data_IF_915090491055
#
_entry.id   IF_915090491055
#
_cell.length_a   1.000
_cell.length_b   1.000
_cell.length_c   1.000
_cell.angle_alpha   90.00
_cell.angle_beta   90.00
_cell.angle_gamma   90.00
#
_symmetry.space_group_name_H-M   'P 1'
#
loop_
_entity.id
_entity.type
_entity.pdbx_description
1 polymer ?
#
# COMPACT_ATOMS: atom_id res chain seq x y z
N UNK A 1 -1.15 -7.49 -29.08
CA UNK A 1 -1.83 -9.12 -28.52
C UNK A 1 -0.60 -9.55 -27.50
N UNK A 2 -0.69 -9.38 -26.21
CA UNK A 2 -0.15 -9.51 -25.04
C UNK A 2 -0.26 -10.69 -25.36
N UNK A 3 0.59 -11.77 -25.19
CA UNK A 3 0.85 -13.07 -24.94
C UNK A 3 0.27 -13.61 -23.59
N UNK A 4 -0.96 -14.15 -23.50
CA UNK A 4 -1.56 -14.38 -21.84
C UNK A 4 -0.08 -15.49 -21.75
N UNK A 5 0.38 -15.14 -20.54
CA UNK A 5 1.39 -15.99 -19.44
C UNK A 5 0.19 -17.07 -18.77
N UNK A 6 0.77 -18.52 -19.51
CA UNK A 6 0.35 -19.49 -18.46
C UNK A 6 1.15 -19.62 -17.28
N UNK A 7 1.03 -19.95 -15.44
CA UNK A 7 1.37 -20.11 -14.72
C UNK A 7 1.60 -21.38 -14.11
N UNK A 8 2.45 -22.35 -14.13
CA UNK A 8 2.26 -23.90 -13.76
C UNK A 8 0.94 -24.28 -12.69
N UNK A 9 1.32 -23.49 -11.54
CA UNK A 9 0.65 -23.34 -10.29
C UNK A 9 -0.66 -22.56 -10.26
N UNK A 10 -0.10 -21.73 -11.01
CA UNK A 10 -1.92 -20.14 -10.93
C UNK A 10 -2.16 -20.34 -12.37
N UNK A 11 -2.19 -21.06 -13.50
CA UNK A 11 -3.11 -21.40 -14.34
C UNK A 11 -2.91 -20.38 -15.33
N UNK A 12 -3.90 -20.10 -16.31
CA UNK A 12 -4.24 -18.90 -17.08
C UNK A 12 -4.37 -17.95 -16.47
N UNK A 13 -3.20 -16.63 -17.07
CA UNK A 13 -3.45 -14.86 -16.71
C UNK A 13 -4.53 -14.65 -17.26
N UNK A 14 -5.60 -13.78 -16.32
CA UNK A 14 -7.01 -13.21 -16.09
C UNK A 14 -6.76 -11.96 -16.68
N UNK A 15 -6.27 -11.08 -16.06
CA UNK A 15 -5.78 -9.68 -16.12
C UNK A 15 -4.47 -9.03 -15.46
N UNK A 16 -4.28 -7.85 -15.07
CA UNK A 16 -3.22 -7.36 -14.36
C UNK A 16 -3.81 -6.29 -13.60
N UNK A 17 -3.69 -5.71 -12.38
CA UNK A 17 -3.99 -4.11 -12.45
C UNK A 17 -3.18 -3.82 -11.51
N UNK A 18 -3.56 -2.55 -10.76
CA UNK A 18 -1.88 -1.58 -10.46
C UNK A 18 -2.89 -1.21 -9.02
N UNK A 19 -1.51 -1.42 -8.14
CA UNK A 19 -1.58 -0.76 -6.77
C UNK A 19 -1.03 0.45 -6.82
N UNK A 20 -1.22 1.94 -6.52
CA UNK A 20 -0.50 2.71 -6.23
C UNK A 20 -1.07 3.50 -4.60
N UNK A 21 0.16 3.96 -3.75
CA UNK A 21 0.16 4.67 -2.61
C UNK A 21 0.00 5.71 -2.19
N UNK A 22 -0.11 6.58 -1.35
CA UNK A 22 0.80 7.66 -0.82
C UNK A 22 1.82 8.48 -1.66
N UNK A 23 1.32 8.79 -2.81
CA UNK A 23 1.24 10.03 -3.50
C UNK A 23 1.69 11.22 -2.96
N UNK A 24 0.84 12.05 -1.47
CA UNK A 24 1.54 13.16 -1.38
C UNK A 24 1.31 14.20 -2.28
N UNK A 25 0.88 14.24 -3.39
CA UNK A 25 0.71 15.53 -3.86
C UNK A 25 0.76 17.13 -3.44
N UNK A 26 1.10 18.12 -3.86
CA UNK A 26 0.73 19.21 -3.63
C UNK A 26 0.45 20.34 -4.52
N UNK A 27 0.22 21.61 -4.23
CA UNK A 27 -0.51 22.13 -5.06
C UNK A 27 1.18 22.66 -5.70
N UNK A 28 0.61 23.06 -7.15
CA UNK A 28 2.18 22.95 -8.20
C UNK A 28 3.32 24.42 -8.08
N UNK A 29 2.16 25.26 -7.40
CA UNK A 29 2.93 26.59 -6.70
C UNK A 29 2.85 26.29 -5.15
N UNK A 30 3.46 27.72 -4.82
CA UNK A 30 3.06 28.27 -3.06
C UNK A 30 3.07 26.75 -2.17
N UNK A 31 2.94 26.00 -2.06
CA UNK A 31 2.75 24.91 -0.76
C UNK A 31 3.87 25.41 0.16
N UNK A 32 3.62 25.36 1.46
CA UNK A 32 4.56 25.09 2.67
C UNK A 32 3.83 24.41 3.45
N UNK A 33 2.75 23.25 3.21
CA UNK A 33 2.29 22.37 3.98
C UNK A 33 3.32 21.30 4.78
N UNK A 34 4.31 21.23 4.08
CA UNK A 34 5.31 19.63 4.70
C UNK A 34 6.31 20.62 5.19
N UNK A 35 6.88 20.24 6.48
CA UNK A 35 7.90 20.68 6.95
C UNK A 35 9.42 19.49 5.78
N UNK A 36 9.12 19.04 5.19
CA UNK A 36 9.95 18.27 4.25
C UNK A 36 10.12 18.46 2.80
N UNK A 37 11.73 18.77 2.74
CA UNK A 37 11.75 19.01 1.18
C UNK A 37 11.53 17.96 0.17
N UNK A 38 11.85 16.59 0.36
CA UNK A 38 11.32 15.68 0.14
C UNK A 38 9.90 15.72 -0.80
N UNK A 39 8.70 16.07 0.32
CA UNK A 39 7.61 16.54 -0.54
C UNK A 39 7.91 17.14 -1.98
N UNK A 40 8.66 17.62 -2.38
CA UNK A 40 8.80 19.08 -3.28
C UNK A 40 9.04 17.66 -4.62
N UNK A 41 8.94 16.64 -4.50
CA UNK A 41 9.08 16.04 -5.84
C UNK A 41 7.90 15.20 -5.33
N UNK A 42 6.51 15.09 -5.13
CA UNK A 42 5.93 14.05 -5.02
C UNK A 42 4.91 14.42 -6.77
N UNK A 43 4.70 15.40 -6.74
CA UNK A 43 4.20 15.88 -7.97
C UNK A 43 4.70 15.07 -9.45
N UNK A 44 6.12 15.61 -9.47
CA UNK A 44 7.47 14.71 -10.55
C UNK A 44 7.21 13.45 -10.32
N UNK A 45 7.24 12.71 -9.28
CA UNK A 45 7.03 11.36 -8.72
C UNK A 45 5.81 10.80 -9.47
N UNK A 46 4.56 11.66 -8.73
CA UNK A 46 2.87 10.98 -9.18
C UNK A 46 2.88 10.89 -10.79
N UNK A 47 4.02 12.17 -11.46
CA UNK A 47 3.52 12.39 -13.01
C UNK A 47 4.18 11.01 -13.63
N UNK A 48 5.79 10.74 -13.19
CA UNK A 48 6.46 9.44 -13.44
C UNK A 48 5.72 8.53 -13.33
N UNK A 49 4.75 7.71 -12.25
CA UNK A 49 3.78 6.76 -12.28
C UNK A 49 3.10 7.09 -13.03
N UNK A 50 2.38 7.84 -13.38
CA UNK A 50 1.12 8.16 -14.25
C UNK A 50 1.81 7.53 -15.60
N UNK A 51 2.87 8.12 -16.07
CA UNK A 51 3.35 7.78 -17.31
C UNK A 51 4.00 6.06 -17.28
N UNK A 52 4.49 5.53 -16.68
CA UNK A 52 4.64 4.60 -16.58
C UNK A 52 4.07 3.21 -16.56
N UNK A 53 2.94 3.42 -15.71
CA UNK A 53 1.13 3.12 -15.33
C UNK A 53 0.63 2.65 -17.15
N UNK A 54 1.01 4.23 -18.07
CA UNK A 54 0.43 3.92 -19.34
C UNK A 54 0.86 2.99 -20.32
N UNK A 55 2.55 2.88 -19.78
CA UNK A 55 3.63 2.18 -20.63
C UNK A 55 3.26 0.61 -20.07
N UNK A 56 2.91 0.06 -19.04
CA UNK A 56 2.63 -1.02 -17.99
C UNK A 56 1.29 -1.83 -18.44
N UNK A 57 0.10 -0.39 -19.17
CA UNK A 57 -0.98 -1.11 -19.26
C UNK A 57 -1.75 -2.08 -18.31
N UNK A 58 -1.99 -1.43 -17.16
CA UNK A 58 -2.71 -2.22 -16.23
C UNK A 58 -4.38 -2.55 -16.67
N UNK A 59 -5.09 -2.94 -16.92
CA UNK A 59 -6.78 -3.24 -16.87
C UNK A 59 -7.23 -2.14 -15.91
N UNK A 60 -6.91 -1.45 -14.76
CA UNK A 60 -7.06 -0.54 -13.94
C UNK A 60 -5.82 0.02 -13.09
N UNK A 61 -6.22 0.99 -12.49
CA UNK A 61 -5.89 1.18 -11.06
C UNK A 61 -6.39 1.63 -9.76
N UNK A 62 -5.92 0.78 -8.58
CA UNK A 62 -6.40 1.48 -7.37
C UNK A 62 -5.11 2.19 -6.73
N UNK A 63 -5.72 3.38 -5.98
CA UNK A 63 -5.09 4.37 -5.66
C UNK A 63 -5.24 4.60 -3.64
N UNK A 64 -4.73 3.79 -2.80
CA UNK A 64 -4.93 3.21 -1.23
C UNK A 64 -4.78 4.57 -0.94
N UNK A 65 -5.32 5.72 -0.85
CA UNK A 65 -5.09 7.14 -0.36
C UNK A 65 -4.10 7.77 -0.23
N UNK A 66 -3.86 9.07 0.73
CA UNK A 66 -2.78 9.79 0.75
C UNK A 66 -2.56 10.43 -0.56
N UNK A 67 -3.78 11.13 -1.45
CA UNK A 67 -3.69 11.06 -2.97
C UNK A 67 -2.77 12.51 -2.68
N UNK A 68 -3.02 13.51 -1.63
CA UNK A 68 -2.56 14.75 -1.17
C UNK A 68 -2.02 14.95 0.14
N UNK A 69 -0.85 15.61 0.22
CA UNK A 69 -0.02 15.99 1.38
C UNK A 69 -0.98 17.17 2.11
N UNK A 70 -1.40 18.02 1.95
CA UNK A 70 -1.94 18.88 2.95
C UNK A 70 -3.19 18.64 3.62
N UNK A 71 -3.52 18.45 4.54
CA UNK A 71 -5.06 18.08 5.08
C UNK A 71 -5.68 19.02 5.13
N UNK A 72 -6.76 18.62 4.99
CA UNK A 72 -8.39 19.27 4.62
C UNK A 72 -8.95 20.32 5.06
N UNK A 73 -7.63 20.81 6.51
CA UNK A 73 -8.17 21.97 7.17
C UNK A 73 -7.16 22.96 6.50
N UNK A 74 -6.37 23.02 5.80
CA UNK A 74 -5.13 23.58 5.19
C UNK A 74 -6.12 24.73 3.67
N UNK A 75 -5.68 25.79 3.56
CA UNK A 75 -6.07 26.72 2.23
C UNK A 75 -5.95 25.81 1.26
N UNK A 76 -4.34 24.85 1.35
CA UNK A 76 -3.75 24.06 0.18
C UNK A 76 -4.23 22.74 -0.60
N UNK A 77 -4.98 22.82 0.31
CA UNK A 77 -5.94 21.58 0.15
C UNK A 77 -6.51 21.48 -1.17
N UNK A 78 -7.51 22.05 -1.26
CA UNK A 78 -7.96 22.19 -2.77
C UNK A 78 -7.30 22.28 -3.54
N UNK A 79 -6.44 22.80 -4.11
CA UNK A 79 -5.51 23.36 -4.96
C UNK A 79 -4.50 22.37 -5.55
N UNK A 80 -4.11 21.40 -3.91
CA UNK A 80 -3.34 19.98 -4.10
C UNK A 80 -4.57 18.76 -4.65
N UNK A 81 -5.64 18.92 -4.46
CA UNK A 81 -6.79 17.77 -4.84
C UNK A 81 -6.75 18.13 -6.62
N UNK A 82 -6.77 19.72 -6.61
CA UNK A 82 -6.96 20.00 -8.63
C UNK A 82 -5.27 19.52 -9.26
N UNK A 83 -4.45 19.46 -8.61
CA UNK A 83 -3.02 19.04 -9.05
C UNK A 83 -2.86 17.49 -9.51
N UNK A 84 -3.62 16.74 -8.00
CA UNK A 84 -3.77 15.86 -8.17
C UNK A 84 -4.84 14.83 -9.60
N UNK A 85 -5.93 15.42 -9.32
CA UNK A 85 -6.96 15.23 -10.74
C UNK A 85 -6.16 15.66 -11.71
N UNK A 86 -5.51 16.68 -11.86
CA UNK A 86 -4.88 16.78 -13.71
C UNK A 86 -3.81 16.19 -13.93
N UNK A 87 -2.90 15.42 -12.60
CA UNK A 87 -1.92 14.57 -12.84
C UNK A 87 -2.41 12.74 -13.48
N UNK A 88 -3.66 12.51 -12.87
CA UNK A 88 -4.33 11.02 -12.67
C UNK A 88 -5.26 11.34 -14.11
N UNK A 89 -6.00 12.08 -14.37
CA UNK A 89 -6.66 12.42 -16.11
C UNK A 89 -6.01 12.04 -16.96
N UNK A 90 -4.37 12.13 -17.07
CA UNK A 90 -3.63 11.08 -18.00
C UNK A 90 -3.56 10.13 -17.74
N UNK A 91 -3.92 8.92 -17.13
CA UNK A 91 -3.81 7.91 -16.94
C UNK A 91 -5.20 7.33 -18.50
N UNK A 92 -4.60 6.36 -18.77
CA UNK A 92 -5.16 5.54 -19.97
C UNK A 92 -5.73 4.42 -19.34
N UNK A 93 -5.69 4.21 -18.06
CA UNK A 93 -6.76 2.75 -17.85
C UNK A 93 -7.36 3.61 -16.54
N UNK A 94 -8.81 3.45 -15.90
CA UNK A 94 -9.32 3.84 -14.88
C UNK A 94 -8.52 3.56 -13.80
N UNK A 95 -9.41 4.60 -13.03
CA UNK A 95 -8.58 4.78 -11.37
C UNK A 95 -9.55 4.67 -10.87
N UNK A 96 -9.49 3.86 -9.24
CA UNK A 96 -10.82 4.06 -8.42
C UNK A 96 -9.25 4.51 -7.04
N UNK A 97 -10.30 5.28 -6.60
CA UNK A 97 -9.63 6.04 -4.94
C UNK A 97 -10.31 5.49 -3.73
N UNK A 98 -9.18 5.35 -2.64
CA UNK A 98 -9.95 5.72 -1.44
C UNK A 98 -9.30 6.79 -0.89
N UNK A 99 -9.75 6.93 0.79
CA UNK A 99 -9.09 8.63 1.20
C UNK A 99 -8.09 7.85 2.20
N UNK A 100 -7.03 8.56 2.21
CA UNK A 100 -6.21 7.95 3.31
C UNK A 100 -6.31 8.93 4.69
N UNK A 101 -5.47 9.46 5.40
CA UNK A 101 -5.53 11.03 6.92
C UNK A 101 -5.19 11.94 5.85
N UNK A 102 -4.34 12.21 5.21
CA UNK A 102 -3.97 13.20 4.51
C UNK A 102 -5.56 13.78 3.92
N UNK A 103 -6.05 12.89 3.38
CA UNK A 103 -7.16 13.14 2.53
C UNK A 103 -8.16 13.62 3.63
N UNK A 104 -8.69 12.83 4.46
CA UNK A 104 -9.66 13.03 5.21
C UNK A 104 -9.81 13.31 6.88
N UNK A 105 -8.27 13.47 6.99
CA UNK A 105 -7.76 13.30 8.68
C UNK A 105 -7.41 11.86 9.33
N UNK A 106 -6.92 11.92 10.43
CA UNK A 106 -6.14 10.96 11.32
C UNK A 106 -7.44 10.38 11.89
N UNK A 107 -7.16 8.97 11.64
CA UNK A 107 -8.11 8.62 12.76
C UNK A 107 -8.31 9.21 14.23
N UNK A 108 -9.47 8.55 14.68
CA UNK A 108 -10.26 9.45 15.81
C UNK A 108 -9.37 8.50 17.12
N UNK A 109 -8.08 9.33 17.34
CA UNK A 109 -7.01 9.03 18.01
C UNK A 109 -6.29 10.23 18.71
N UNK A 110 -6.22 10.30 20.21
CA UNK A 110 -5.94 12.06 20.78
C UNK A 110 -4.55 12.30 20.85
N UNK A 111 -3.97 10.84 20.39
CA UNK A 111 -2.29 10.43 19.92
C UNK A 111 -1.83 10.74 18.58
N UNK A 112 -3.07 11.04 17.34
CA UNK A 112 -2.41 11.11 16.32
C UNK A 112 -1.73 12.67 16.27
N UNK A 113 -0.73 12.88 15.00
CA UNK A 113 -0.23 14.28 14.87
C UNK A 113 -0.88 15.41 14.23
N UNK A 114 -1.98 14.68 13.10
CA UNK A 114 -2.96 15.80 12.23
C UNK A 114 -3.94 15.87 12.94
N UNK A 115 -4.87 16.94 13.03
CA UNK A 115 -6.39 16.61 12.66
C UNK A 115 -6.61 15.68 12.52
N UNK A 116 -8.23 15.15 13.96
CA UNK A 116 -8.82 13.89 13.40
C UNK A 116 -9.84 14.32 12.40
N UNK A 117 -10.54 12.52 11.55
CA UNK A 117 -11.25 12.94 10.90
C UNK A 117 -12.46 13.76 11.32
N UNK A 118 -12.72 14.53 10.61
CA UNK A 118 -14.74 14.82 11.03
C UNK A 118 -15.26 14.85 8.94
N UNK A 119 -16.82 14.16 9.81
CA UNK A 119 -17.71 14.55 8.43
C UNK A 119 -17.40 15.63 7.09
N UNK A 120 -16.96 16.65 7.96
CA UNK A 120 -17.19 17.83 6.10
C UNK A 120 -16.15 17.30 5.60
N UNK A 121 -14.64 16.67 6.36
CA UNK A 121 -13.40 16.54 5.51
C UNK A 121 -13.76 15.21 4.58
N UNK A 122 -14.36 14.18 5.10
CA UNK A 122 -14.90 12.78 4.09
C UNK A 122 -15.59 13.80 2.57
N UNK A 123 -17.20 14.83 3.54
CA UNK A 123 -17.23 15.66 2.11
C UNK A 123 -16.60 16.19 1.25
N UNK A 124 -15.63 17.05 1.78
CA UNK A 124 -14.57 17.65 1.02
C UNK A 124 -13.67 16.46 0.18
N UNK A 125 -13.31 15.09 0.82
CA UNK A 125 -12.64 14.31 -0.30
C UNK A 125 -13.34 13.63 -1.42
N UNK A 126 -15.06 13.51 -0.97
CA UNK A 126 -15.90 13.16 -1.93
C UNK A 126 -15.86 14.23 -3.68
N UNK A 127 -16.20 15.43 -3.18
CA UNK A 127 -16.40 16.23 -4.31
C UNK A 127 -15.32 16.19 -5.52
N UNK A 128 -14.14 15.85 -4.58
CA UNK A 128 -12.70 16.22 -5.55
C UNK A 128 -12.19 14.13 -6.21
N UNK A 129 -12.65 13.36 -5.47
CA UNK A 129 -12.14 12.17 -6.09
C UNK A 129 -13.66 10.79 -5.56
N UNK A 130 -14.96 11.21 -5.34
CA UNK A 130 -16.13 10.29 -5.75
C UNK A 130 -16.31 9.61 -4.42
N UNK A 131 -16.69 8.48 -4.16
CA UNK A 131 -17.15 7.91 -3.32
C UNK A 131 -15.74 7.75 -2.28
N UNK A 132 -16.15 7.71 -0.81
CA UNK A 132 -14.98 7.25 0.47
C UNK A 132 -14.70 5.64 -0.01
N UNK A 133 -15.82 5.00 0.20
CA UNK A 133 -16.02 3.34 -0.27
C UNK A 133 -16.99 3.22 -0.99
N UNK A 134 -16.41 2.18 -1.60
CA UNK A 134 -16.73 1.69 -3.38
C UNK A 134 -16.57 -0.28 -3.34
N UNK A 135 -17.44 -0.57 -3.89
CA UNK A 135 -17.12 -1.85 -4.67
C UNK A 135 -17.45 -1.97 -6.18
N UNK A 136 -16.54 -3.29 -6.90
CA UNK A 136 -17.40 -2.80 -8.05
C UNK A 136 -16.44 -4.88 -8.66
N UNK A 137 -16.80 -5.30 -9.76
CA UNK A 137 -16.66 -6.59 -10.23
C UNK A 137 -15.65 -6.68 -11.56
N UNK A 138 -14.59 -7.11 -12.00
CA UNK A 138 -14.17 -7.26 -13.09
C UNK A 138 -13.95 -8.57 -12.96
N UNK A 139 -13.84 -9.19 -14.30
CA UNK A 139 -14.34 -10.66 -14.37
C UNK A 139 -14.89 -11.39 -13.55
N UNK A 140 -14.42 -12.50 -12.95
CA UNK A 140 -14.89 -13.44 -11.04
C UNK A 140 -14.81 -12.50 -10.48
N UNK A 141 -14.10 -11.87 -10.44
CA UNK A 141 -13.52 -11.11 -9.38
C UNK A 141 -14.03 -10.24 -8.44
N UNK A 142 -14.01 -10.30 -7.15
CA UNK A 142 -15.00 -8.71 -6.59
C UNK A 142 -13.57 -7.78 -5.97
N UNK A 143 -14.10 -6.84 -6.13
CA UNK A 143 -12.91 -5.00 -5.37
C UNK A 143 -14.13 -4.63 -4.51
N UNK A 144 -13.25 -5.13 -3.24
CA UNK A 144 -13.57 -3.93 -2.08
C UNK A 144 -12.75 -2.68 -1.74
N UNK A 145 -13.05 -1.75 -1.59
CA UNK A 145 -12.58 -0.67 -1.01
C UNK A 145 -13.55 0.40 -0.06
N UNK A 146 -12.43 0.02 0.78
CA UNK A 146 -12.99 1.17 2.34
C UNK A 146 -12.02 1.98 3.06
N UNK A 147 -12.41 3.08 3.38
CA UNK A 147 -12.35 4.22 4.26
C UNK A 147 -12.15 3.65 5.85
N UNK A 148 -10.40 3.74 5.84
CA UNK A 148 -10.06 3.40 7.21
C UNK A 148 -10.46 3.98 8.57
N UNK A 149 -10.25 5.58 7.92
CA UNK A 149 -10.10 6.56 8.69
C UNK A 149 -11.39 6.90 9.35
N UNK A 150 -12.49 6.78 9.16
CA UNK A 150 -13.69 6.53 9.60
C UNK A 150 -14.12 5.74 10.45
N UNK A 151 -12.83 4.35 10.63
CA UNK A 151 -13.12 3.03 11.54
C UNK A 151 -13.17 3.61 12.79
N UNK A 152 -13.95 3.30 13.97
CA UNK A 152 -14.13 3.69 15.46
C UNK A 152 -14.32 5.38 15.45
N UNK A 153 -15.02 5.83 14.42
CA UNK A 153 -14.83 7.57 14.65
C UNK A 153 -16.64 7.63 15.33
N UNK A 154 -17.07 6.55 15.53
CA UNK A 154 -18.90 6.69 15.65
C UNK A 154 -19.57 7.61 15.27
N UNK A 155 -19.10 8.16 13.65
CA UNK A 155 -19.86 8.62 12.83
C UNK A 155 -21.44 7.72 12.30
N UNK A 156 -22.01 8.45 11.76
CA UNK A 156 -23.43 7.96 11.43
C UNK A 156 -22.31 7.29 9.82
N UNK A 157 -21.40 7.91 8.89
CA UNK A 157 -20.63 7.23 7.64
C UNK A 157 -19.83 6.00 7.85
N UNK A 158 -19.67 5.73 9.28
CA UNK A 158 -19.12 4.72 9.77
C UNK A 158 -19.98 3.61 10.36
N UNK A 159 -20.95 3.76 10.64
CA UNK A 159 -22.28 2.69 10.52
C UNK A 159 -22.96 2.34 9.30
N UNK A 160 -22.64 3.09 8.35
CA UNK A 160 -23.45 3.07 7.08
C UNK A 160 -22.55 1.97 6.03
N UNK A 161 -20.97 2.40 6.48
CA UNK A 161 -19.86 1.31 6.12
C UNK A 161 -19.95 0.35 6.45
N UNK A 162 -20.18 0.22 7.53
CA UNK A 162 -20.29 -1.35 8.00
C UNK A 162 -21.03 -2.01 7.78
N UNK A 163 -22.49 -1.62 7.99
CA UNK A 163 -23.51 -2.32 7.44
C UNK A 163 -23.59 -2.48 6.16
N UNK A 164 -23.01 -1.86 5.02
CA UNK A 164 -23.16 -1.90 3.41
C UNK A 164 -21.86 -2.72 3.34
N UNK A 165 -20.63 -3.13 3.93
CA UNK A 165 -19.42 -3.62 3.60
C UNK A 165 -19.85 -5.30 4.46
N UNK A 166 -21.03 -5.52 5.18
CA UNK A 166 -21.25 -7.14 5.88
C UNK A 166 -22.14 -7.61 4.30
N UNK A 167 -22.78 -6.40 3.87
CA UNK A 167 -23.34 -6.94 2.56
C UNK A 167 -22.93 -7.51 1.51
N UNK A 168 -21.95 -6.14 1.34
CA UNK A 168 -21.28 -6.19 -0.40
C UNK A 168 -20.04 -7.59 -0.04
N UNK A 169 -19.62 -8.18 1.13
CA UNK A 169 -18.98 -9.01 0.92
C UNK A 169 -19.63 -10.29 1.12
N UNK A 170 -21.14 -10.69 1.67
CA UNK A 170 -21.72 -11.58 1.96
C UNK A 170 -22.61 -11.84 0.56
N UNK A 171 -23.43 -10.70 -0.19
CA UNK A 171 -23.70 -10.69 -2.01
C UNK A 171 -22.61 -11.40 -2.58
N UNK A 172 -21.21 -11.03 -3.06
CA UNK A 172 -20.18 -11.63 -3.11
C UNK A 172 -19.00 -12.92 -2.93
N UNK A 173 -20.14 -14.06 -2.25
CA UNK A 173 -19.55 -14.90 -1.40
C UNK A 173 -19.55 -15.88 -2.27
N UNK A 174 -18.27 -16.47 -2.77
CA UNK A 174 -18.67 -16.99 -4.12
C UNK A 174 -17.01 -16.63 -5.16
N UNK A 175 -17.26 -14.86 -4.85
CA UNK A 175 -16.05 -14.58 -6.11
C UNK A 175 -14.63 -14.52 -5.37
N UNK A 176 -13.74 -15.04 -6.04
CA UNK A 176 -12.10 -14.38 -6.10
C UNK A 176 -12.31 -12.27 -4.92
N UNK A 177 -12.16 -12.28 -3.58
CA UNK A 177 -12.00 -11.34 -3.53
C UNK A 177 -11.12 -10.02 -2.93
N UNK A 178 -10.76 -9.02 -3.44
CA UNK A 178 -9.38 -8.64 -3.14
C UNK A 178 -10.39 -6.90 -2.39
N UNK A 179 -9.68 -6.97 -1.08
CA UNK A 179 -10.28 -5.92 -0.04
C UNK A 179 -8.76 -4.74 -0.50
N UNK A 180 -9.45 -3.76 0.07
CA UNK A 180 -8.39 -1.93 -0.22
C UNK A 180 -8.67 -1.26 0.52
N UNK A 181 -7.52 -0.96 1.37
CA UNK A 181 -8.13 0.14 3.01
C UNK A 181 -6.70 0.70 2.79
N UNK A 182 -6.36 1.87 3.56
CA UNK A 182 -5.55 3.15 3.68
C UNK A 182 -4.64 2.67 4.44
N UNK A 183 -5.06 2.95 5.92
CA UNK A 183 -4.14 1.89 7.28
C UNK A 183 -4.20 0.39 7.58
N UNK A 184 -3.51 -0.46 7.07
CA UNK A 184 -3.36 -1.97 7.91
C UNK A 184 -4.08 -2.09 8.73
N UNK A 185 -4.38 -2.87 9.00
CA UNK A 185 -5.12 -3.68 10.00
C UNK A 185 -3.99 -3.87 11.05
N UNK A 186 -2.60 -4.22 11.13
CA UNK A 186 -1.45 -4.22 11.02
C UNK A 186 -0.37 -4.46 10.43
N UNK A 187 1.00 -3.90 11.12
CA UNK A 187 2.62 -4.02 10.43
C UNK A 187 2.71 -5.82 11.01
N UNK A 188 2.86 -5.96 12.37
CA UNK A 188 3.26 -7.50 12.60
C UNK A 188 2.46 -8.55 13.04
N UNK A 189 1.80 -8.19 13.51
CA UNK A 189 0.72 -9.28 14.46
C UNK A 189 -0.61 -8.66 15.06
N UNK A 190 -1.86 -9.42 14.63
CA UNK A 190 -3.09 -8.88 14.76
C UNK A 190 -3.46 -8.29 16.20
N UNK A 191 -2.96 -8.95 16.99
CA UNK A 191 -2.95 -8.91 18.39
C UNK A 191 -1.63 -7.66 18.96
N UNK A 192 -1.07 -6.91 17.77
CA UNK A 192 -0.09 -6.02 18.30
C UNK A 192 -1.12 -4.72 18.89
N UNK A 193 -0.43 -3.91 19.79
CA UNK A 193 -1.21 -2.74 20.03
C UNK A 193 -0.94 -1.36 19.32
N UNK A 194 -2.51 -1.31 19.55
CA UNK A 194 -2.62 0.60 19.13
C UNK A 194 -1.92 1.48 18.37
N UNK A 195 -1.47 1.68 17.49
CA UNK A 195 -0.56 3.01 17.36
C UNK A 195 -0.64 3.35 15.82
N UNK A 196 0.35 4.73 15.21
CA UNK A 196 0.21 5.63 14.37
C UNK A 196 -0.21 4.68 13.02
N UNK A 197 0.18 3.49 13.41
CA UNK A 197 0.52 2.62 11.48
C UNK A 197 -0.69 1.37 11.40
N UNK A 198 -1.29 1.45 12.05
CA UNK A 198 -2.99 0.27 12.24
C UNK A 198 -3.95 1.11 13.02
N UNK A 199 -5.05 -0.13 12.47
CA UNK A 199 -6.21 0.05 12.38
C UNK A 199 -6.58 -0.52 14.13
N UNK A 200 -7.13 0.85 15.08
CA UNK A 200 -7.33 0.71 16.66
C UNK A 200 -8.56 -0.62 16.42
N UNK A 201 -8.60 -0.99 17.98
CA UNK A 201 -10.01 -2.14 18.30
C UNK A 201 -10.90 -0.80 18.95
N UNK A 202 -11.99 -1.47 18.84
CA UNK A 202 -12.42 -2.99 18.35
C UNK A 202 -12.51 -2.78 16.34
N UNK A 203 -12.33 -2.13 15.86
CA UNK A 203 -12.51 -1.36 14.59
C UNK A 203 -11.89 -2.67 13.95
N UNK A 204 -10.58 -2.76 13.83
CA UNK A 204 -9.74 -3.82 13.60
C UNK A 204 -10.03 -5.51 13.97
N UNK A 205 -10.25 -5.68 15.13
CA UNK A 205 -10.53 -7.34 15.24
C UNK A 205 -11.99 -7.41 14.22
N UNK A 206 -13.06 -6.67 14.17
CA UNK A 206 -14.23 -6.65 13.25
C UNK A 206 -14.14 -6.79 11.61
N UNK A 207 -12.58 -6.03 11.55
CA UNK A 207 -12.73 -6.16 9.72
C UNK A 207 -11.83 -7.95 9.52
N UNK A 208 -11.26 -7.78 10.57
CA UNK A 208 -10.19 -9.24 10.48
C UNK A 208 -11.23 -10.26 10.28
N UNK A 209 -11.79 -10.37 11.42
CA UNK A 209 -12.89 -11.08 11.09
C UNK A 209 -14.23 -11.35 9.87
N UNK A 210 -14.00 -10.31 9.23
CA UNK A 210 -15.25 -10.14 8.00
C UNK A 210 -14.05 -10.70 6.84
N UNK A 211 -12.80 -10.30 6.66
CA UNK A 211 -11.86 -11.06 6.31
C UNK A 211 -11.73 -12.46 5.95
N UNK A 212 -12.02 -13.07 7.50
CA UNK A 212 -11.26 -14.30 7.45
C UNK A 212 -12.95 -15.14 7.01
N UNK A 213 -13.95 -14.41 7.67
CA UNK A 213 -15.58 -15.02 7.06
C UNK A 213 -15.60 -15.18 5.64
N UNK A 214 -15.02 -14.47 4.80
CA UNK A 214 -15.38 -14.40 3.56
C UNK A 214 -14.05 -14.88 2.77
N UNK A 215 -12.81 -15.50 3.32
CA UNK A 215 -12.04 -15.64 2.43
C UNK A 215 -11.38 -14.31 1.09
N UNK A 216 -11.60 -13.24 1.94
CA UNK A 216 -10.83 -12.41 1.14
C UNK A 216 -9.11 -12.97 0.59
N UNK A 217 -9.15 -12.78 -0.71
CA UNK A 217 -7.81 -13.51 -1.28
C UNK A 217 -6.78 -12.79 -0.79
N UNK A 218 -6.99 -11.24 -0.95
CA UNK A 218 -5.83 -10.34 -0.68
C UNK A 218 -6.10 -8.97 -0.12
N UNK A 219 -5.34 -8.20 0.74
CA UNK A 219 -5.63 -7.28 1.65
C UNK A 219 -4.47 -6.10 1.05
N UNK A 220 -5.13 -5.17 0.21
CA UNK A 220 -3.99 -4.17 -0.08
C UNK A 220 -3.71 -3.19 0.94
N UNK A 221 -3.03 -2.05 1.38
CA UNK A 221 -2.80 -1.30 2.39
C UNK A 221 -1.83 0.00 2.02
N UNK A 222 -1.85 1.13 2.21
CA UNK A 222 -0.90 2.31 2.28
C UNK A 222 -0.39 2.93 3.51
N UNK A 223 0.06 4.11 3.19
CA UNK A 223 0.11 4.33 5.04
C UNK A 223 1.75 4.58 5.52
N UNK A 224 2.02 3.26 5.15
CA UNK A 224 3.27 3.02 6.08
C UNK A 224 4.58 3.40 5.23
N UNK A 225 4.32 3.65 4.33
CA UNK A 225 5.26 4.05 3.01
C UNK A 225 6.65 3.13 2.88
N UNK A 226 6.11 2.04 3.33
CA UNK A 226 7.13 0.72 3.23
C UNK A 226 6.94 -0.54 3.13
N UNK A 227 7.08 -1.58 2.56
CA UNK A 227 7.14 -2.60 2.48
C UNK A 227 6.72 -3.91 3.71
N UNK A 228 5.50 -4.14 3.71
CA UNK A 228 5.33 -5.52 4.69
C UNK A 228 4.52 -6.42 4.54
N UNK A 229 4.87 -7.51 4.71
CA UNK A 229 3.69 -8.85 4.19
C UNK A 229 3.46 -9.61 5.19
N UNK A 230 1.79 -9.70 5.63
CA UNK A 230 1.63 -10.64 6.17
C UNK A 230 0.51 -11.53 5.98
N UNK A 231 -0.26 -12.60 6.57
CA UNK A 231 -0.79 -13.46 6.30
C UNK A 231 -1.98 -13.31 7.47
N UNK A 232 -3.27 -13.16 7.57
CA UNK A 232 -4.32 -13.34 8.10
C UNK A 232 -5.15 -14.70 7.63
N UNK A 233 -5.59 -15.63 8.34
CA UNK A 233 -5.99 -17.40 8.07
C UNK A 233 -5.45 -17.31 6.48
N UNK A 234 -6.01 -17.51 5.53
CA UNK A 234 -5.78 -17.54 4.15
C UNK A 234 -5.34 -16.29 3.12
N UNK A 235 -5.89 -15.03 3.85
CA UNK A 235 -5.50 -13.67 3.36
C UNK A 235 -4.33 -13.21 3.07
N UNK A 236 -3.87 -12.99 2.05
CA UNK A 236 -2.60 -12.48 1.95
C UNK A 236 -2.14 -11.34 1.92
N UNK A 237 -2.07 -10.31 2.68
CA UNK A 237 -1.71 -8.73 3.03
C UNK A 237 -0.74 -8.13 2.77
N UNK A 238 -0.64 -7.26 2.08
CA UNK A 238 0.36 -6.62 1.30
C UNK A 238 0.43 -4.97 1.71
N UNK A 239 1.52 -4.61 2.45
CA UNK A 239 1.64 -2.89 2.97
C UNK A 239 2.57 -2.71 2.05
N UNK A 240 2.13 -1.83 1.48
CA UNK A 240 2.55 -0.96 -0.01
C UNK A 240 4.01 0.12 0.69
N UNK A 241 4.83 0.09 -0.18
CA UNK A 241 6.09 1.22 -0.54
C UNK A 241 5.00 2.28 -1.01
N UNK A 242 5.11 3.99 -0.60
CA UNK A 242 4.98 4.91 -1.39
C UNK A 242 5.50 5.65 -2.82
N UNK A 243 4.75 5.93 -3.29
CA UNK A 243 5.73 6.46 -4.60
C UNK A 243 6.34 7.71 -4.34
N UNK A 244 5.96 8.40 -3.39
CA UNK A 244 6.35 9.79 -2.95
C UNK A 244 7.52 10.06 -2.30
N UNK A 245 7.56 9.60 -1.00
CA UNK A 245 8.53 9.39 0.25
C UNK A 245 8.74 7.86 0.77
N UNK A 246 9.76 7.50 1.61
CA UNK A 246 10.00 6.95 2.64
C UNK A 246 9.83 7.25 4.13
N UNK A 247 9.69 7.11 4.69
CA UNK A 247 9.46 7.36 6.18
C UNK A 247 10.74 6.96 6.99
N UNK A 248 10.72 8.07 8.05
CA UNK A 248 12.29 8.38 8.82
C UNK A 248 12.12 7.42 9.60
N UNK A 249 11.19 7.05 10.35
CA UNK A 249 10.83 6.05 11.09
C UNK A 249 11.64 4.65 10.59
N UNK A 250 10.97 4.38 9.82
CA UNK A 250 11.57 2.94 9.35
C UNK A 250 12.78 2.73 8.69
N UNK A 251 13.67 4.01 8.76
CA UNK A 251 14.87 4.38 8.12
C UNK A 251 15.78 2.95 9.08
N UNK A 252 15.42 3.37 9.96
CA UNK A 252 16.25 2.60 11.70
C UNK A 252 16.71 0.60 11.38
N UNK A 253 15.35 0.20 10.35
CA UNK A 253 15.12 -0.93 9.86
C UNK A 253 16.67 -1.21 9.30
N UNK A 254 17.61 -0.37 8.39
CA UNK A 254 18.76 -0.53 7.43
C UNK A 254 19.89 0.04 8.54
N UNK A 255 20.78 -1.48 8.28
CA UNK A 255 21.99 -0.55 9.07
C UNK A 255 22.42 0.31 7.93
N UNK A 256 22.52 0.62 6.98
CA UNK A 256 23.51 2.02 6.57
C UNK A 256 22.74 2.85 6.86
N UNK A 257 24.12 3.78 6.59
CA UNK A 257 23.53 5.44 6.75
C UNK A 257 22.12 5.95 6.25
N UNK A 258 21.26 6.49 6.66
CA UNK A 258 20.04 7.02 6.17
C UNK A 258 20.47 7.66 4.95
N UNK A 259 19.50 7.74 3.90
CA UNK A 259 19.88 8.79 2.72
C UNK A 259 18.93 10.02 3.25
N UNK A 260 19.44 10.97 2.52
CA UNK A 260 18.90 12.66 2.62
C UNK A 260 18.06 12.57 3.49
N UNK A 261 17.72 13.96 4.05
CA UNK A 261 16.28 14.12 5.02
C UNK A 261 16.31 12.77 5.96
N UNK A 262 16.96 12.47 6.48
CA UNK A 262 16.82 10.98 7.51
C UNK A 262 16.23 10.05 6.53
N UNK A 263 16.74 9.49 5.77
CA UNK A 263 15.92 8.27 5.02
C UNK A 263 14.45 8.79 4.33
N UNK A 264 14.29 9.75 4.44
CA UNK A 264 13.04 9.76 3.94
C UNK A 264 13.29 10.16 1.90
N UNK A 265 14.37 10.70 1.76
CA UNK A 265 14.77 10.71 0.27
C UNK A 265 15.02 9.16 -0.27
N UNK A 266 15.31 7.85 0.36
CA UNK A 266 15.01 6.52 0.01
C UNK A 266 14.19 6.51 -1.25
N UNK A 267 15.02 6.91 -2.51
CA UNK A 267 13.94 6.90 -3.42
C UNK A 267 14.28 5.41 -3.88
N UNK A 268 15.07 4.36 -3.19
CA UNK A 268 15.04 2.69 -3.88
C UNK A 268 14.22 1.91 -2.92
N UNK A 269 13.44 2.78 -2.33
CA UNK A 269 11.99 2.14 -1.53
C UNK A 269 10.65 2.12 -2.09
N UNK A 270 11.07 3.28 -3.04
CA UNK A 270 9.34 3.61 -3.71
C UNK A 270 9.00 2.77 -4.92
N UNK A 271 7.82 2.70 -4.79
CA UNK A 271 7.26 2.14 -5.88
C UNK A 271 6.04 1.62 -5.68
N UNK A 272 5.08 1.03 -6.61
CA UNK A 272 3.72 0.20 -6.45
C UNK A 272 3.46 -1.16 -6.78
N UNK A 273 2.46 -1.67 -6.60
CA UNK A 273 2.57 -3.17 -7.20
C UNK A 273 1.83 -3.08 -8.44
N UNK A 274 2.07 -4.04 -9.26
CA UNK A 274 1.48 -4.44 -10.56
C UNK A 274 0.85 -6.27 -10.69
N UNK A 275 -0.51 -6.02 -10.03
CA UNK A 275 -1.06 -8.01 -9.77
C UNK A 275 -1.25 -8.25 -10.62
N UNK A 276 -1.05 -9.52 -10.97
CA UNK A 276 -1.33 -10.40 -12.37
C UNK A 276 -2.27 -11.37 -11.55
N UNK A 277 -3.58 -11.36 -12.00
CA UNK A 277 -4.59 -11.98 -11.93
C UNK A 277 -4.29 -13.19 -12.58
N UNK A 278 -4.30 -14.72 -11.80
CA UNK A 278 -4.31 -15.96 -12.80
C UNK A 278 -6.30 -16.81 -12.37
N UNK A 279 -5.74 -18.05 -13.09
CA UNK A 279 -7.19 -18.98 -12.54
C UNK A 279 -7.14 -19.29 -11.28
N UNK A 280 -6.56 -19.39 -10.56
CA UNK A 280 -6.11 -20.23 -9.07
C UNK A 280 -5.20 -19.24 -8.19
N UNK A 281 -5.28 -18.03 -8.47
CA UNK A 281 -4.24 -17.26 -7.58
C UNK A 281 -4.17 -15.90 -8.38
N UNK A 282 -3.26 -14.81 -7.25
CA UNK A 282 -2.79 -13.62 -7.73
C UNK A 282 -1.10 -13.88 -7.57
N UNK A 283 -0.29 -13.18 -8.47
CA UNK A 283 1.27 -12.44 -7.99
C UNK A 283 1.38 -11.27 -8.07
N UNK A 284 1.80 -10.55 -6.99
CA UNK A 284 1.93 -8.80 -7.02
C UNK A 284 3.53 -8.81 -7.07
N UNK A 285 3.73 -7.89 -7.80
CA UNK A 285 4.97 -7.74 -8.27
C UNK A 285 5.56 -6.12 -8.19
N UNK A 286 6.09 -5.98 -7.11
CA UNK A 286 6.67 -4.13 -7.29
C UNK A 286 7.76 -4.23 -8.58
N UNK A 287 6.70 -2.96 -8.94
CA UNK A 287 7.39 -1.86 -9.80
C UNK A 287 8.22 -0.52 -8.75
N UNK A 288 9.44 -0.80 -8.54
CA UNK A 288 10.34 -0.11 -8.29
C UNK A 288 10.16 1.30 -9.00
N UNK A 289 10.10 2.79 -8.44
CA UNK A 289 10.60 3.92 -9.58
C UNK A 289 11.84 5.16 -9.19
N UNK A 290 12.26 4.32 -8.27
CA UNK A 290 13.24 5.34 -7.91
C UNK A 290 13.36 6.59 -7.64
N UNK A 291 12.27 6.69 -7.17
CA UNK A 291 12.14 8.73 -7.13
C UNK A 291 12.31 9.09 -8.27
N UNK A 292 12.32 8.53 -9.53
CA UNK A 292 12.35 9.47 -10.79
C UNK A 292 11.29 10.19 -10.82
N UNK A 293 11.18 11.43 -11.74
CA UNK A 293 10.31 12.51 -11.97
C UNK A 293 10.36 13.19 -13.31
N UNK A 294 8.95 13.66 -13.27
CA UNK A 294 9.17 14.39 -14.87
C UNK A 294 8.48 15.71 -14.64
N UNK A 295 9.00 16.50 -15.36
CA UNK A 295 8.22 17.65 -14.95
C UNK A 295 6.77 17.87 -15.67
N UNK A 296 5.96 18.95 -15.80
CA UNK A 296 4.74 19.42 -16.04
C UNK A 296 4.38 19.34 -17.76
N UNK A 297 4.01 18.57 -18.08
CA UNK A 297 4.19 18.43 -19.81
C UNK A 297 5.61 16.95 -20.18
N UNK A 298 6.01 17.15 -19.56
CA UNK A 298 6.82 16.12 -20.19
C UNK A 298 6.53 14.75 -20.24
N UNK A 299 7.04 13.88 -21.02
CA UNK A 299 6.65 12.40 -21.40
C UNK A 299 7.57 11.72 -21.47
N UNK A 300 7.62 10.51 -20.63
CA UNK A 300 8.48 9.72 -20.24
C UNK A 300 8.95 8.90 -21.78
N UNK A 301 10.40 8.53 -22.01
CA UNK A 301 10.86 8.08 -22.98
C UNK A 301 10.16 6.51 -23.01
N UNK A 302 10.23 6.03 -23.78
CA UNK A 302 9.49 4.39 -23.90
C UNK A 302 10.63 3.68 -23.49
N UNK A 303 10.16 2.95 -21.88
CA UNK A 303 11.05 1.78 -21.39
C UNK A 303 11.25 0.75 -21.70
N UNK A 304 13.00 0.80 -22.74
CA UNK A 304 13.25 -0.90 -23.26
C UNK A 304 13.28 -1.75 -21.55
N UNK A 305 12.82 -2.75 -21.59
CA UNK A 305 12.72 -3.88 -20.55
C UNK A 305 13.82 -4.20 -20.67
N UNK A 306 14.74 -3.58 -19.67
CA UNK A 306 16.54 -4.48 -19.95
C UNK A 306 16.70 -5.23 -18.96
N UNK A 307 15.60 -5.65 -17.81
CA UNK A 307 15.35 -6.24 -16.57
C UNK A 307 13.97 -7.13 -16.40
N UNK A 308 13.55 -8.13 -16.14
CA UNK A 308 12.25 -8.48 -15.96
C UNK A 308 12.54 -9.14 -15.11
N UNK A 309 11.95 -7.93 -13.26
CA UNK A 309 11.82 -9.23 -12.31
C UNK A 309 10.31 -9.88 -12.01
N UNK A 310 10.88 -11.08 -11.73
CA UNK A 310 9.60 -11.56 -11.59
C UNK A 310 8.72 -12.09 -9.69
N UNK A 311 7.63 -12.48 -9.95
CA UNK A 311 7.16 -12.89 -8.15
C UNK A 311 7.89 -14.02 -8.22
N UNK A 312 8.17 -14.55 -7.12
CA UNK A 312 8.57 -15.89 -6.77
C UNK A 312 7.77 -16.44 -6.77
N UNK A 313 6.16 -16.48 -7.07
CA UNK A 313 5.13 -17.27 -7.54
C UNK A 313 5.52 -17.66 -9.32
N UNK A 314 5.95 -16.83 -9.70
CA UNK A 314 5.97 -16.88 -11.35
C UNK A 314 7.24 -17.44 -12.00
N UNK A 315 8.56 -17.89 -10.86
CA UNK A 315 9.35 -18.98 -11.35
C UNK A 315 9.48 -20.05 -10.18
N UNK A 316 8.62 -20.91 -10.93
CA UNK A 316 8.72 -22.70 -9.82
C UNK A 316 9.62 -22.58 -10.01
N UNK A 317 10.39 -22.98 -10.42
CA UNK A 317 11.88 -23.79 -10.54
C UNK A 317 13.08 -22.87 -9.98
N UNK A 318 13.10 -22.53 -9.79
CA UNK A 318 14.50 -21.40 -9.25
C UNK A 318 15.43 -22.05 -8.75
N UNK A 319 16.89 -22.18 -9.61
CA UNK A 319 17.89 -23.17 -9.29
C UNK A 319 18.96 -23.12 -8.48
N UNK A 320 18.40 -21.57 -7.99
CA UNK A 320 20.03 -21.14 -7.00
C UNK A 320 19.03 -21.04 -5.51
N UNK A 321 19.46 -20.82 -4.32
CA UNK A 321 19.30 -21.40 -3.35
C UNK A 321 20.16 -20.55 -2.34
N UNK A 322 19.64 -19.05 -1.83
CA UNK A 322 20.38 -18.59 -0.57
C UNK A 322 20.86 -19.45 0.80
N UNK A 323 21.49 -19.24 1.67
CA UNK A 323 21.74 -19.23 3.02
C UNK A 323 21.80 -18.05 4.01
N UNK A 324 20.62 -18.21 4.31
CA UNK A 324 20.71 -16.60 5.46
C UNK A 324 21.02 -16.88 6.74
N UNK A 325 22.20 -16.62 6.95
CA UNK A 325 23.31 -17.18 8.21
C UNK A 325 22.46 -16.12 9.72
N UNK A 326 22.01 -15.41 9.52
CA UNK A 326 21.11 -14.22 10.59
C UNK A 326 19.83 -13.96 10.49
N UNK A 327 18.69 -14.08 11.26
CA UNK A 327 17.28 -13.91 11.26
C UNK A 327 17.21 -13.21 10.27
N UNK A 328 16.64 -13.07 9.61
CA UNK A 328 15.76 -12.45 8.37
C UNK A 328 14.40 -12.14 8.58
N UNK A 329 13.84 -12.02 9.89
CA UNK A 329 12.62 -12.12 9.93
C UNK A 329 12.67 -11.35 11.43
N UNK A 330 13.97 -10.92 12.08
CA UNK A 330 14.23 -9.55 12.92
C UNK A 330 12.71 -8.91 13.31
N UNK A 331 12.26 -8.79 14.48
CA UNK A 331 11.76 -7.98 15.32
C UNK A 331 12.93 -6.98 15.74
N UNK A 332 12.24 -5.15 15.34
CA UNK A 332 13.05 -4.24 15.73
C UNK A 332 12.23 -3.42 16.22
N UNK A 333 12.40 -2.91 17.67
CA UNK A 333 11.85 -1.79 17.92
C UNK A 333 12.38 -0.16 17.27
N UNK A 334 11.52 0.09 16.88
CA UNK A 334 11.27 1.31 15.92
C UNK A 334 10.82 2.85 17.14
N UNK A 335 11.14 3.93 16.88
CA UNK A 335 10.87 5.06 17.28
C UNK A 335 9.15 5.10 16.80
N UNK A 336 8.64 5.83 17.21
CA UNK A 336 7.70 6.51 16.41
C UNK A 336 7.87 7.76 15.66
N UNK A 337 7.33 7.82 14.76
CA UNK A 337 7.19 9.64 14.09
C UNK A 337 6.78 10.93 15.14
N UNK A 338 8.17 11.16 14.73
CA UNK A 338 7.07 12.63 15.81
C UNK A 338 6.64 13.43 14.91
N UNK A 339 5.51 14.52 15.50
CA UNK A 339 6.10 14.39 16.68
C UNK A 339 5.56 13.60 17.77
N UNK A 340 4.90 12.60 17.80
CA UNK A 340 4.42 11.47 18.73
C UNK A 340 5.59 11.56 19.36
N UNK A 341 5.35 10.55 21.13
CA UNK A 341 6.21 10.25 21.96
C UNK A 341 7.61 9.72 21.23
N UNK A 342 8.29 10.41 21.16
CA UNK A 342 9.78 10.15 20.97
C UNK A 342 10.48 8.66 22.02
N UNK A 343 10.01 8.97 22.91
CA UNK A 343 10.45 7.69 24.22
C UNK A 343 9.31 6.24 23.37
N UNK A 344 8.29 6.33 22.58
CA UNK A 344 7.45 5.29 22.54
C UNK A 344 8.28 4.52 21.24
N UNK A 345 8.13 3.38 21.62
CA UNK A 345 8.67 2.11 20.80
C UNK A 345 7.34 1.61 19.58
N UNK A 346 7.76 0.88 18.85
CA UNK A 346 6.94 0.21 17.58
C UNK A 346 7.56 -1.04 17.40
N UNK A 347 6.80 -2.08 17.34
CA UNK A 347 7.67 -3.46 16.79
C UNK A 347 7.85 -3.82 15.40
N UNK A 348 8.45 -3.66 14.65
CA UNK A 348 7.99 -4.25 13.38
C UNK A 348 9.41 -5.32 12.90
N UNK A 349 8.98 -5.69 11.71
CA UNK A 349 9.71 -7.31 11.23
C UNK A 349 10.53 -6.21 9.86
N UNK A 350 11.49 -6.47 9.43
CA UNK A 350 12.23 -5.86 8.06
C UNK A 350 11.56 -6.60 7.43
N UNK A 351 10.68 -6.97 6.87
CA UNK A 351 10.63 -7.68 5.29
C UNK A 351 10.91 -7.36 3.93
N UNK A 352 12.10 -6.13 4.07
CA UNK A 352 12.66 -5.69 2.66
C UNK A 352 13.47 -7.17 2.54
N UNK A 353 14.13 -7.80 3.33
CA UNK A 353 14.37 -9.48 3.06
C UNK A 353 14.27 -9.98 2.22
N UNK A 354 12.90 -10.01 2.59
CA UNK A 354 11.92 -11.01 2.07
C UNK A 354 11.75 -10.83 0.28
N UNK A 355 11.62 -9.14 0.52
CA UNK A 355 11.15 -8.51 -0.87
C UNK A 355 12.48 -8.41 -1.68
N UNK A 356 13.81 -8.38 -1.43
CA UNK A 356 14.21 -8.80 -1.86
C UNK A 356 14.92 -10.31 -2.90
N UNK A 357 14.59 -11.06 -1.66
CA UNK A 357 14.32 -12.25 -1.91
C UNK A 357 13.47 -13.09 -3.74
N UNK A 358 12.19 -12.36 -3.01
CA UNK A 358 11.03 -12.26 -4.13
C UNK A 358 11.81 -11.70 -5.58
N UNK A 359 12.08 -10.15 -5.40
CA UNK A 359 12.43 -9.92 -6.97
C UNK A 359 13.77 -10.58 -7.86
N UNK A 360 14.70 -11.10 -6.81
CA UNK A 360 15.78 -12.23 -7.22
C UNK A 360 15.00 -13.39 -7.77
N UNK A 361 13.98 -13.65 -7.63
CA UNK A 361 13.35 -14.85 -7.94
C UNK A 361 13.48 -16.19 -7.02
N UNK A 362 14.22 -15.74 -6.01
CA UNK A 362 14.83 -17.36 -4.77
C UNK A 362 13.58 -17.87 -4.13
N UNK A 363 13.34 -19.23 -4.62
CA UNK A 363 12.70 -20.14 -3.98
C UNK A 363 13.38 -20.88 -2.92
N UNK A 364 14.38 -20.89 -3.00
CA UNK A 364 15.23 -22.03 -1.66
C UNK A 364 16.09 -21.15 -1.25
N UNK A 365 15.40 -21.34 0.54
CA UNK A 365 16.36 -20.72 1.40
C UNK A 365 16.85 -21.59 2.16
N UNK A 366 18.10 -22.03 2.78
CA UNK A 366 18.39 -22.22 4.36
C UNK A 366 18.66 -21.06 5.25
N UNK A 367 17.73 -21.36 6.58
CA UNK A 367 17.55 -21.08 7.78
C UNK A 367 17.65 -21.43 9.14
N UNK A 368 18.21 -20.95 10.06
CA UNK A 368 18.25 -21.77 11.49
C UNK A 368 16.60 -22.30 12.14
N UNK A 369 16.89 -23.80 12.31
CA UNK A 369 15.53 -24.14 12.72
C UNK A 369 14.75 -23.87 13.17
N UNK A 370 15.14 -22.94 14.86
CA UNK A 370 14.70 -21.94 15.33
C UNK A 370 13.57 -21.05 15.01
N UNK A 371 13.89 -20.28 13.63
CA UNK A 371 12.94 -19.24 13.11
C UNK A 371 11.43 -20.37 12.26
N UNK A 372 11.82 -21.38 12.25
CA UNK A 372 10.39 -22.27 11.78
C UNK A 372 9.59 -22.66 12.97
N UNK A 373 9.72 -22.20 14.62
CA UNK A 373 9.29 -22.23 15.66
C UNK A 373 8.18 -21.40 15.60
N UNK A 374 8.34 -20.08 14.87
CA UNK A 374 8.01 -18.64 14.99
C UNK A 374 6.92 -18.75 13.88
N UNK A 375 5.43 -18.53 14.16
CA UNK A 375 4.31 -18.65 13.37
C UNK A 375 4.46 -17.70 12.06
N UNK A 376 5.32 -16.19 12.57
CA UNK A 376 5.37 -15.06 11.74
C UNK A 376 6.58 -15.16 10.81
N UNK A 377 7.86 -16.13 11.10
CA UNK A 377 8.36 -16.53 10.07
C UNK A 377 8.09 -17.48 9.14
N UNK A 378 7.30 -18.56 9.37
CA UNK A 378 6.24 -19.31 9.11
C UNK A 378 5.08 -18.57 7.98
N UNK A 379 4.82 -17.73 8.34
CA UNK A 379 3.92 -16.85 6.93
C UNK A 379 4.76 -15.92 5.98
N UNK A 380 6.04 -15.68 6.45
CA UNK A 380 6.80 -15.16 5.32
C UNK A 380 7.26 -16.01 4.63
N UNK A 381 7.78 -17.88 5.26
CA UNK A 381 7.94 -18.77 4.10
C UNK A 381 7.14 -19.16 3.20
N UNK A 382 5.84 -18.79 3.22
CA UNK A 382 4.81 -18.82 2.55
C UNK A 382 4.23 -17.96 1.03
N UNK A 383 5.15 -16.94 1.25
CA UNK A 383 5.11 -15.48 0.25
C UNK A 383 6.11 -16.29 -0.92
#
# INVERSE_FOLDING_TARGET
MVKRKHHPDLGEHRFTFAVIADTHMRPEEGDESSPWEVNLHANGRARYVVELLNQLEPDFTIHLGDIVHPVPELPTYGPACDAAKAAFVSLDSDIRFIPGNHDVGDKPNDQMPAGQIEEQFVDAYKRYFGADYSSFDHQDCHFTLIDAQIINSGFKCEALQWEWLERDLADNNGKRIFLCTHYPPYIRAADEASHYDNIDEPGRSRLLRLIERHSVEALFCGHVHGFFYNRHADTESYILPATSFFRQDYSELFRLAPADQYGRNDAEKLGFFMVNVYENGHAARLIRTGGEELALGEKMVPLIPRIKTYHAKEIPNAPVGVHLRHPWNEVTELPYNGPMEEFSRKRVRNDYTLLALWELGIRKIRIPISELLEEKTRNGLRF
#
